data_IF_692719865610
#
_entry.id   IF_692719865610
#
_cell.length_a   1.000
_cell.length_b   1.000
_cell.length_c   1.000
_cell.angle_alpha   90.00
_cell.angle_beta   90.00
_cell.angle_gamma   90.00
#
_symmetry.space_group_name_H-M   'P 1'
#
loop_
_entity.id
_entity.type
_entity.pdbx_description
1 polymer ?
#
# COMPACT_ATOMS: atom_id res chain seq x y z
N UNK A 1 -7.61 -24.50 3.45
CA UNK A 1 -6.20 -24.33 3.43
C UNK A 1 -5.50 -23.18 3.52
N UNK A 2 -4.14 -23.44 4.45
CA UNK A 2 -3.42 -22.31 4.19
C UNK A 2 -2.07 -22.62 3.65
N UNK A 3 -1.48 -21.95 2.65
CA UNK A 3 -0.03 -22.27 2.49
C UNK A 3 0.61 -21.40 1.76
N UNK A 4 2.16 -20.99 2.36
CA UNK A 4 2.66 -20.00 1.58
C UNK A 4 1.75 -18.35 2.26
N UNK A 5 1.24 -18.31 2.78
CA UNK A 5 0.70 -17.09 3.26
C UNK A 5 -0.97 -17.23 2.67
N UNK A 6 -1.47 -18.15 1.70
CA UNK A 6 -2.10 -17.94 1.16
C UNK A 6 -3.31 -18.78 1.48
N UNK A 7 -4.61 -18.26 1.09
CA UNK A 7 -5.91 -19.27 1.71
C UNK A 7 -6.27 -19.90 0.34
N UNK A 8 -6.42 -21.05 0.01
CA UNK A 8 -6.81 -21.68 -1.35
C UNK A 8 -7.96 -22.15 -0.97
N UNK A 9 -9.65 -21.21 -1.60
CA UNK A 9 -10.75 -21.59 -2.08
C UNK A 9 -10.87 -21.44 -3.49
N UNK A 10 -12.00 -22.30 -3.51
CA UNK A 10 -12.43 -22.74 -4.75
C UNK A 10 -12.82 -22.12 -5.75
N UNK A 11 -13.18 -20.49 -5.87
CA UNK A 11 -13.07 -19.78 -6.25
C UNK A 11 -11.89 -18.61 -6.76
N UNK A 12 -10.95 -19.16 -5.92
CA UNK A 12 -9.53 -18.69 -6.59
C UNK A 12 -9.01 -17.48 -5.41
N UNK A 13 -7.96 -16.86 -5.59
CA UNK A 13 -7.02 -16.17 -5.06
C UNK A 13 -7.86 -14.84 -3.83
N UNK A 14 -8.17 -15.22 -2.89
CA UNK A 14 -8.79 -13.52 -2.16
C UNK A 14 -7.89 -12.84 -1.59
N UNK A 15 -7.27 -12.00 -1.66
CA UNK A 15 -6.29 -11.27 -0.77
C UNK A 15 -6.55 -11.83 0.91
N UNK A 16 -5.34 -12.49 1.30
CA UNK A 16 -6.40 -12.55 2.61
C UNK A 16 -6.06 -11.40 3.43
N UNK A 17 -7.31 -12.05 4.99
CA UNK A 17 -7.71 -10.84 5.57
C UNK A 17 -6.49 -9.86 6.67
N UNK A 18 -5.49 -11.29 6.40
CA UNK A 18 -4.00 -11.13 7.05
C UNK A 18 -3.52 -9.57 6.47
N UNK A 19 -3.16 -9.50 4.69
CA UNK A 19 -3.05 -8.83 4.20
C UNK A 19 -3.53 -7.74 3.84
N UNK A 20 -4.74 -7.42 3.87
CA UNK A 20 -5.53 -5.76 4.24
C UNK A 20 -5.47 -5.81 5.42
N UNK A 21 -5.62 -6.08 6.17
CA UNK A 21 -5.00 -5.67 8.01
C UNK A 21 -4.02 -5.38 7.71
N UNK A 22 -2.72 -5.94 7.23
CA UNK A 22 -1.72 -4.83 7.27
C UNK A 22 -1.44 -3.71 6.62
N UNK A 23 -2.18 -3.52 5.44
CA UNK A 23 -1.90 -1.87 5.21
C UNK A 23 -2.73 -1.00 5.87
N UNK A 24 -4.04 -1.51 6.23
CA UNK A 24 -5.48 -0.52 6.95
C UNK A 24 -4.72 -0.16 8.37
N UNK A 25 -3.79 -0.94 9.09
CA UNK A 25 -3.29 -0.96 10.46
C UNK A 25 -1.91 -0.20 9.96
N UNK A 26 -1.49 0.00 9.09
CA UNK A 26 -0.21 0.96 8.62
C UNK A 26 -0.16 1.88 9.51
N UNK A 27 1.26 2.16 10.10
CA UNK A 27 1.11 3.86 10.85
C UNK A 27 1.83 4.63 10.33
N UNK A 28 1.40 5.53 10.40
CA UNK A 28 1.16 6.88 9.27
C UNK A 28 2.99 7.29 9.12
N UNK A 29 3.75 6.84 7.83
CA UNK A 29 4.88 7.08 7.45
C UNK A 29 6.04 8.34 8.22
N UNK A 30 6.77 7.68 9.03
CA UNK A 30 7.43 9.43 9.20
C UNK A 30 8.96 9.58 8.66
N UNK A 31 9.22 8.96 7.91
CA UNK A 31 10.77 8.42 6.60
C UNK A 31 10.65 7.94 5.66
N UNK A 32 11.62 7.87 4.41
CA UNK A 32 11.34 7.18 3.26
C UNK A 32 12.01 6.42 3.38
N UNK A 33 12.18 5.37 4.66
CA UNK A 33 12.36 3.74 4.99
C UNK A 33 10.94 3.38 4.90
N UNK A 34 9.99 4.09 6.09
CA UNK A 34 8.60 3.34 5.88
C UNK A 34 7.86 3.94 5.24
N UNK A 35 7.77 4.98 3.95
CA UNK A 35 7.31 4.99 2.96
C UNK A 35 7.86 3.61 1.74
N UNK A 36 8.70 3.49 2.23
CA UNK A 36 9.28 2.46 1.01
C UNK A 36 8.70 0.91 1.41
N UNK A 37 8.99 0.74 2.67
CA UNK A 37 7.51 -0.17 3.36
C UNK A 37 6.57 -0.25 2.88
N UNK A 38 5.76 0.84 3.27
CA UNK A 38 4.17 0.72 2.53
C UNK A 38 4.13 0.74 1.17
N UNK A 39 5.06 1.27 0.21
CA UNK A 39 4.86 1.54 -0.94
C UNK A 39 4.91 0.05 -1.40
N UNK A 40 5.95 -0.51 -0.98
CA UNK A 40 5.98 -2.19 -1.30
C UNK A 40 5.08 -3.14 -1.09
N UNK A 41 4.31 -2.70 0.38
CA UNK A 41 3.23 -3.53 0.81
C UNK A 41 1.89 -3.53 -0.21
N UNK A 42 1.26 -2.21 -0.44
CA UNK A 42 0.55 -1.85 -1.13
C UNK A 42 0.92 -2.04 -2.56
N UNK A 43 1.87 -1.93 -3.22
CA UNK A 43 2.02 -2.74 -4.48
C UNK A 43 2.00 -3.75 -4.70
N UNK A 44 2.08 -4.78 -3.60
CA UNK A 44 1.54 -6.08 -4.34
C UNK A 44 0.12 -6.39 -4.21
N UNK A 45 -0.84 -5.39 -4.23
CA UNK A 45 -2.20 -5.57 -4.99
C UNK A 45 -2.13 -4.54 -5.25
N UNK A 46 -1.72 -4.17 -6.21
CA UNK A 46 -2.01 -2.76 -7.11
C UNK A 46 -2.78 -3.55 -8.64
N UNK A 47 -3.00 -4.72 -8.50
CA UNK A 47 -3.75 -5.73 -9.94
C UNK A 47 -4.99 -5.37 -9.76
N UNK A 48 -5.61 -4.91 -8.01
CA UNK A 48 -6.80 -4.70 -7.57
C UNK A 48 -7.53 -3.82 -7.51
N UNK A 49 -6.98 -2.55 -7.40
CA UNK A 49 -7.02 -1.09 -7.56
C UNK A 49 -6.83 -0.10 -8.46
N UNK A 50 -7.90 0.13 -9.29
CA UNK A 50 -7.91 1.11 -10.33
C UNK A 50 -7.07 2.09 -9.92
N UNK A 51 -6.71 2.61 -11.19
CA UNK A 51 -5.96 3.77 -10.83
C UNK A 51 -4.95 4.01 -9.91
N UNK A 52 -4.27 2.58 -9.29
CA UNK A 52 -3.60 2.42 -8.20
C UNK A 52 -1.65 3.08 -8.41
N UNK A 53 -1.32 3.51 -9.50
CA UNK A 53 -0.34 4.11 -9.64
C UNK A 53 -0.17 5.54 -9.88
N UNK A 54 -1.37 6.48 -10.30
CA UNK A 54 -2.09 7.60 -10.19
C UNK A 54 -2.11 8.14 -8.28
N UNK A 55 -2.92 7.10 -7.84
CA UNK A 55 -2.89 7.16 -6.35
C UNK A 55 -1.40 7.46 -5.62
N UNK A 56 -0.84 6.53 -5.68
CA UNK A 56 0.62 6.07 -4.96
C UNK A 56 1.69 7.17 -5.54
N UNK A 57 1.58 7.80 -6.74
CA UNK A 57 2.37 9.30 -7.10
C UNK A 57 2.97 9.89 -6.57
N UNK A 58 2.32 10.72 -5.10
CA UNK A 58 2.69 11.50 -3.94
C UNK A 58 3.96 10.25 -2.68
N UNK A 59 3.32 9.66 -3.02
CA UNK A 59 4.22 8.13 -2.23
C UNK A 59 5.21 7.81 -2.48
N UNK A 60 5.49 7.99 -4.09
CA UNK A 60 6.85 7.16 -4.49
C UNK A 60 7.59 8.03 -5.09
N UNK A 61 7.17 9.63 -5.46
CA UNK A 61 8.22 10.94 -5.24
C UNK A 61 8.75 10.62 -4.33
N UNK A 62 8.85 10.59 -3.44
CA UNK A 62 9.57 10.60 -1.84
C UNK A 62 10.37 9.54 -1.53
N UNK A 63 10.21 8.71 -2.19
CA UNK A 63 11.71 7.59 -2.91
C UNK A 63 12.65 8.31 -4.00
N UNK A 64 12.83 8.84 -4.68
CA UNK A 64 13.45 9.62 -5.87
C UNK A 64 14.18 10.05 -5.53
N UNK A 65 15.67 9.48 -5.75
CA UNK A 65 16.77 10.76 -5.60
C UNK A 65 16.55 12.20 -5.82
N UNK A 66 17.42 12.79 -4.75
CA UNK A 66 17.27 14.36 -4.76
C UNK A 66 16.11 15.07 -4.22
N UNK A 67 14.84 14.23 -3.65
CA UNK A 67 13.88 15.40 -3.08
C UNK A 67 13.98 14.62 -1.87
N UNK A 68 13.54 16.17 -1.06
CA UNK A 68 13.78 16.59 0.08
C UNK A 68 12.54 15.81 0.54
N UNK A 69 12.59 15.35 1.61
CA UNK A 69 11.77 14.12 2.26
C UNK A 69 10.40 15.51 2.70
N UNK A 70 9.32 15.73 2.31
CA UNK A 70 8.06 16.36 2.61
C UNK A 70 6.91 15.59 3.04
N UNK A 71 6.23 15.66 4.08
CA UNK A 71 4.96 14.98 4.01
C UNK A 71 3.71 16.04 4.63
N UNK A 72 3.02 16.14 3.68
CA UNK A 72 1.87 16.92 3.44
C UNK A 72 0.61 16.56 3.18
N UNK A 73 -0.88 17.22 2.99
CA UNK A 73 -1.60 17.01 2.07
C UNK A 73 -1.96 16.09 1.51
N UNK A 74 -1.24 15.93 -0.09
CA UNK A 74 -1.22 15.35 -1.02
C UNK A 74 -0.80 13.78 -0.54
N UNK A 75 0.24 13.25 0.34
CA UNK A 75 0.55 12.08 0.98
C UNK A 75 -0.10 11.31 1.76
N UNK A 76 -0.62 12.45 2.97
CA UNK A 76 -1.84 11.80 3.45
C UNK A 76 -3.13 11.55 2.65
N UNK A 77 -3.38 11.85 1.60
CA UNK A 77 -4.78 11.85 0.83
C UNK A 77 -3.94 10.79 0.18
N UNK A 78 -3.34 10.53 -0.39
CA UNK A 78 -2.77 8.94 -0.81
C UNK A 78 -2.57 7.59 -0.43
N UNK A 79 -2.17 8.15 1.09
CA UNK A 79 -1.99 7.22 2.28
C UNK A 79 -3.86 6.47 2.88
N UNK A 80 -4.31 7.71 2.60
CA UNK A 80 -5.69 6.98 3.22
C UNK A 80 -6.50 6.61 2.04
N UNK A 81 -6.44 7.13 0.64
CA UNK A 81 -7.06 6.30 -0.13
C UNK A 81 -6.95 4.83 -0.70
N UNK A 82 -5.26 4.54 -0.51
CA UNK A 82 -5.32 3.21 -0.68
C UNK A 82 -5.21 2.74 0.37
N UNK A 83 -5.18 2.84 2.11
CA UNK A 83 -6.35 1.71 2.80
C UNK A 83 -7.82 1.90 2.28
N UNK A 84 -8.49 2.76 2.17
CA UNK A 84 -9.82 2.69 1.70
C UNK A 84 -10.15 1.77 0.46
N UNK A 85 -9.11 1.72 -0.24
CA UNK A 85 -9.67 0.97 -1.13
C UNK A 85 -9.23 -0.28 -1.49
N UNK A 86 -8.40 -0.58 -0.40
CA UNK A 86 -8.15 -2.22 0.16
C UNK A 86 -9.24 -2.74 1.57
N UNK A 87 -10.11 -2.05 1.87
CA UNK A 87 -11.23 -2.01 2.75
C UNK A 87 -12.48 -2.30 1.99
#
# INVERSE_FOLDING_TARGET
MEYLGHELSVDGVRPLDRLVTAVREFPKPRDATEVKRFVHLAGYYRRFIEGFGAMMSPMTKLLRKDVEWEWGEAQDDAFERVKEALT
#
